data_IF_090341100156
#
_entry.id   IF_090341100156
#
_cell.length_a   1.000
_cell.length_b   1.000
_cell.length_c   1.000
_cell.angle_alpha   90.00
_cell.angle_beta   90.00
_cell.angle_gamma   90.00
#
_symmetry.space_group_name_H-M   'P 1'
#
loop_
_entity.id
_entity.type
_entity.pdbx_description
1 polymer ?
#
# COMPACT_ATOMS: atom_id res chain seq x y z
N UNK A 1 19.56 0.92 13.80
CA UNK A 1 19.39 -0.08 15.24
C UNK A 1 17.90 0.38 15.59
N UNK A 2 17.80 1.33 16.11
CA UNK A 2 16.67 1.38 16.96
C UNK A 2 15.16 0.78 16.38
N UNK A 3 15.27 0.98 15.36
CA UNK A 3 13.72 0.23 14.27
C UNK A 3 13.63 -0.96 14.61
N UNK A 4 14.85 -1.76 14.54
CA UNK A 4 14.96 -3.05 14.78
C UNK A 4 14.69 -3.60 15.83
N UNK A 5 14.77 -3.41 17.09
CA UNK A 5 14.82 -2.74 18.39
C UNK A 5 13.44 -3.02 19.03
N UNK A 6 13.09 -1.59 17.71
CA UNK A 6 11.53 -1.60 18.46
C UNK A 6 10.37 -2.66 17.97
N UNK A 7 10.77 -3.32 16.26
CA UNK A 7 10.12 -4.21 15.84
C UNK A 7 10.24 -5.43 16.98
N UNK A 8 11.28 -5.54 17.23
CA UNK A 8 11.35 -6.99 18.26
C UNK A 8 10.79 -7.01 19.95
N UNK A 9 10.80 -5.64 20.29
CA UNK A 9 9.96 -5.24 21.39
C UNK A 9 8.95 -5.11 21.52
N UNK A 10 8.41 -4.91 20.07
CA UNK A 10 6.52 -5.23 20.25
C UNK A 10 6.24 -6.35 19.91
N UNK A 11 7.28 -7.37 18.82
CA UNK A 11 6.73 -8.52 19.19
C UNK A 11 6.70 -9.49 20.59
N UNK A 12 8.06 -9.28 20.85
CA UNK A 12 7.61 -9.70 22.59
C UNK A 12 7.10 -9.34 23.45
N UNK A 13 6.41 -7.88 23.34
CA UNK A 13 5.21 -6.98 24.49
C UNK A 13 4.30 -8.19 23.82
N UNK A 14 3.97 -8.86 22.73
CA UNK A 14 2.86 -9.56 22.33
C UNK A 14 3.07 -10.80 22.62
N UNK A 15 3.97 -11.48 22.74
CA UNK A 15 4.10 -13.22 22.87
C UNK A 15 4.71 -12.64 24.58
N UNK A 16 4.62 -11.78 25.31
CA UNK A 16 4.86 -11.86 26.77
C UNK A 16 4.32 -10.46 27.21
N UNK A 17 3.19 -10.77 27.37
CA UNK A 17 2.15 -9.67 27.78
C UNK A 17 1.87 -9.43 29.32
N UNK A 18 2.50 -10.28 29.96
CA UNK A 18 3.19 -10.10 31.45
C UNK A 18 3.93 -9.49 31.75
N UNK A 19 5.22 -9.43 30.84
CA UNK A 19 6.54 -8.59 31.30
C UNK A 19 6.36 -6.66 30.61
N UNK A 20 5.84 -6.08 31.50
CA UNK A 20 5.74 -4.63 31.02
C UNK A 20 6.91 -4.09 30.07
N UNK A 21 7.83 -4.41 30.77
CA UNK A 21 9.39 -3.99 30.01
C UNK A 21 9.62 -4.05 28.60
N UNK A 22 9.42 -4.99 27.78
CA UNK A 22 9.08 -5.05 26.44
C UNK A 22 8.13 -3.76 25.90
N UNK A 23 6.60 -3.21 26.27
CA UNK A 23 6.56 -2.59 25.92
C UNK A 23 6.73 -1.20 26.30
N UNK A 24 7.33 -0.74 27.49
CA UNK A 24 7.83 0.52 28.05
C UNK A 24 9.32 0.44 26.36
N UNK A 25 10.21 -0.47 27.02
CA UNK A 25 11.10 -0.40 25.36
C UNK A 25 10.54 -0.37 24.14
N UNK A 26 9.41 -0.90 23.56
CA UNK A 26 9.11 -0.47 22.35
C UNK A 26 8.47 1.15 22.20
N UNK A 27 7.67 1.52 22.91
CA UNK A 27 7.40 3.07 22.89
C UNK A 27 8.72 4.02 23.38
N UNK A 28 10.01 3.62 24.10
CA UNK A 28 10.80 4.06 23.93
C UNK A 28 11.67 4.20 22.80
N UNK A 29 12.03 3.38 22.44
CA UNK A 29 12.47 2.47 20.81
C UNK A 29 11.76 3.63 19.70
N UNK A 30 10.10 3.55 19.58
CA UNK A 30 9.24 4.21 18.55
C UNK A 30 9.91 5.72 18.57
N UNK A 31 9.77 6.51 19.92
CA UNK A 31 10.00 7.36 19.71
C UNK A 31 11.67 8.17 19.76
N UNK A 32 12.05 7.39 19.83
CA UNK A 32 13.93 7.41 19.25
C UNK A 32 13.93 6.99 17.60
N UNK A 33 13.33 5.99 17.40
CA UNK A 33 13.23 5.49 16.08
C UNK A 33 12.49 6.44 14.97
N UNK A 34 11.81 7.47 15.58
CA UNK A 34 11.13 8.73 14.89
C UNK A 34 12.20 9.89 14.83
N UNK A 35 12.54 10.28 16.16
CA UNK A 35 13.63 11.37 16.09
C UNK A 35 14.68 11.12 15.47
N UNK A 36 15.45 10.06 15.34
CA UNK A 36 16.64 9.94 14.32
C UNK A 36 16.05 9.46 13.05
N UNK A 37 14.62 9.03 12.50
CA UNK A 37 14.84 9.15 11.04
C UNK A 37 14.60 10.39 10.50
N UNK A 38 13.12 11.60 11.10
CA UNK A 38 13.30 12.69 10.92
C UNK A 38 14.59 12.96 10.27
N UNK A 39 15.44 13.59 12.10
CA UNK A 39 16.55 14.27 11.68
C UNK A 39 17.78 13.37 10.25
N UNK A 40 17.66 12.13 10.27
CA UNK A 40 18.41 11.73 8.80
C UNK A 40 17.85 12.19 7.59
N UNK A 41 16.45 12.20 7.37
CA UNK A 41 15.51 12.69 6.37
C UNK A 41 15.27 14.29 5.67
N UNK A 42 16.06 15.01 6.84
CA UNK A 42 15.96 16.53 7.18
C UNK A 42 17.91 16.58 6.12
N UNK A 43 18.57 15.74 5.99
CA UNK A 43 20.07 15.78 4.99
C UNK A 43 19.48 15.10 3.81
N UNK A 44 20.42 15.88 2.96
CA UNK A 44 20.23 15.20 1.44
C UNK A 44 20.90 13.42 1.45
N UNK A 45 19.90 12.95 0.49
CA UNK A 45 19.86 11.18 0.00
C UNK A 45 21.41 11.00 -0.30
N UNK A 46 22.16 10.06 0.05
CA UNK A 46 23.57 9.72 -0.55
C UNK A 46 23.76 7.97 -0.32
N UNK A 47 24.41 7.99 -1.21
CA UNK A 47 25.10 6.74 -1.26
C UNK A 47 25.23 6.03 0.18
N UNK A 48 25.64 6.68 1.25
CA UNK A 48 26.24 5.91 2.73
C UNK A 48 24.71 6.49 3.66
N UNK A 49 23.70 6.86 3.32
CA UNK A 49 22.17 6.71 4.30
C UNK A 49 21.11 6.45 4.06
N UNK A 50 21.10 6.23 2.34
CA UNK A 50 19.64 5.98 1.65
C UNK A 50 19.53 4.49 2.22
N UNK A 51 20.01 3.39 2.09
CA UNK A 51 19.84 2.29 2.36
C UNK A 51 19.64 2.02 3.51
N UNK A 52 19.85 2.81 4.29
CA UNK A 52 19.43 2.68 6.17
C UNK A 52 18.26 3.77 6.31
N UNK A 53 18.09 4.37 5.38
CA UNK A 53 16.68 5.26 5.43
C UNK A 53 15.68 4.42 5.35
N UNK A 54 15.95 3.81 3.73
CA UNK A 54 14.83 2.83 3.37
C UNK A 54 14.23 1.90 3.93
N UNK A 55 15.16 1.20 4.69
CA UNK A 55 15.34 0.16 5.67
C UNK A 55 14.45 0.33 6.78
N UNK A 56 15.03 1.26 7.41
CA UNK A 56 14.45 2.29 8.56
C UNK A 56 12.60 2.20 8.46
N UNK A 57 12.65 3.00 6.84
CA UNK A 57 11.02 2.96 6.51
C UNK A 57 10.13 2.20 5.63
N UNK A 58 10.70 1.00 5.73
CA UNK A 58 10.09 -0.15 5.48
C UNK A 58 9.41 -1.06 6.97
N UNK A 59 11.00 -0.49 7.87
CA UNK A 59 10.45 -1.40 9.22
C UNK A 59 9.09 -0.40 10.34
N UNK A 60 9.59 1.00 9.89
CA UNK A 60 8.25 1.34 10.41
C UNK A 60 7.03 1.57 9.72
N UNK A 61 6.96 1.16 8.19
CA UNK A 61 5.67 1.07 7.54
C UNK A 61 4.92 -0.31 8.18
N UNK A 62 6.18 -1.60 8.57
CA UNK A 62 5.96 -3.01 9.37
C UNK A 62 5.19 -2.65 10.56
N UNK A 63 5.77 -1.77 11.94
CA UNK A 63 5.32 -1.32 12.41
C UNK A 63 3.88 -0.74 12.45
N UNK A 64 3.61 -0.08 11.54
CA UNK A 64 2.52 0.64 11.39
C UNK A 64 1.34 -0.11 11.63
N UNK A 65 1.56 -1.36 10.37
CA UNK A 65 0.92 -2.51 9.91
C UNK A 65 0.11 -3.23 11.92
N UNK A 66 1.24 -3.34 12.35
CA UNK A 66 1.26 -4.27 14.03
C UNK A 66 0.59 -3.10 14.55
N UNK A 67 0.35 -2.40 14.63
CA UNK A 67 0.11 -1.02 15.75
C UNK A 67 -1.03 -0.87 15.65
N UNK A 68 -1.94 -0.84 16.96
CA UNK A 68 -3.44 -0.47 16.74
C UNK A 68 -3.91 0.39 18.56
N UNK A 69 -2.92 0.71 18.73
CA UNK A 69 -2.93 1.96 20.04
C UNK A 69 -3.59 2.55 19.78
N UNK A 70 -3.63 3.52 18.19
CA UNK A 70 -4.50 4.27 18.17
C UNK A 70 -5.75 4.18 18.67
N UNK A 71 -6.63 2.78 18.45
CA UNK A 71 -7.78 2.31 18.92
C UNK A 71 -8.05 2.23 20.52
N UNK A 72 -7.27 2.57 20.91
CA UNK A 72 -7.01 3.03 22.89
C UNK A 72 -7.91 3.98 23.25
N UNK A 73 -9.18 3.98 24.09
CA UNK A 73 -10.12 4.89 24.55
C UNK A 73 -10.83 5.33 23.73
N UNK A 74 -10.74 5.12 22.32
CA UNK A 74 -11.95 5.38 21.76
C UNK A 74 -13.43 4.75 21.54
N UNK A 75 -14.58 5.31 21.67
CA UNK A 75 -15.86 5.08 21.59
C UNK A 75 -16.37 5.05 19.79
N UNK A 76 -15.44 5.70 18.75
CA UNK A 76 -15.77 5.40 17.45
C UNK A 76 -14.54 5.54 16.46
N UNK A 77 -14.81 4.56 15.37
CA UNK A 77 -13.87 4.36 14.89
C UNK A 77 -12.79 5.58 14.19
N UNK A 78 -11.75 6.28 14.33
CA UNK A 78 -11.20 6.97 13.55
C UNK A 78 -9.78 6.90 12.88
N UNK A 79 -10.24 6.64 11.67
CA UNK A 79 -9.10 5.77 11.04
C UNK A 79 -8.05 7.21 10.31
N UNK A 80 -8.68 8.31 10.82
CA UNK A 80 -7.72 9.83 10.49
C UNK A 80 -6.28 9.24 11.71
N UNK A 81 -6.14 8.63 12.48
CA UNK A 81 -5.56 8.40 13.78
C UNK A 81 -4.50 6.70 13.08
N UNK A 82 -4.75 6.19 12.02
CA UNK A 82 -4.20 5.40 11.79
C UNK A 82 -2.84 5.42 10.94
N UNK A 83 -1.54 5.07 11.82
CA UNK A 83 -0.18 5.56 11.37
C UNK A 83 -0.21 4.47 10.33
N UNK A 84 -0.72 3.68 9.71
CA UNK A 84 -0.84 2.80 8.30
C UNK A 84 -1.14 3.83 7.51
N UNK A 85 -1.85 4.26 6.72
CA UNK A 85 -2.51 5.35 5.82
C UNK A 85 -1.47 6.51 6.22
N UNK A 86 -1.12 6.72 7.52
CA UNK A 86 -0.92 8.58 7.54
C UNK A 86 0.81 8.30 7.09
N UNK A 87 1.28 7.50 7.28
CA UNK A 87 2.92 7.35 7.71
C UNK A 87 3.43 7.11 5.75
N UNK A 88 2.42 6.46 5.24
CA UNK A 88 2.85 5.44 4.32
C UNK A 88 2.95 6.76 2.83
N UNK A 89 2.33 7.42 2.51
CA UNK A 89 3.06 8.43 1.30
C UNK A 89 4.51 8.88 1.73
N UNK A 90 5.00 8.66 2.71
CA UNK A 90 6.45 9.32 3.15
C UNK A 90 7.29 8.09 2.64
N UNK A 91 7.25 7.12 2.40
CA UNK A 91 8.15 5.74 1.89
C UNK A 91 7.87 6.33 0.26
N UNK A 92 7.03 6.66 -0.33
CA UNK A 92 6.98 6.88 -1.54
C UNK A 92 7.99 7.78 -1.88
N UNK A 93 7.97 9.17 -1.18
CA UNK A 93 9.09 9.80 -2.05
C UNK A 93 10.07 9.93 -1.77
N UNK A 94 10.31 8.61 -0.19
CA UNK A 94 11.96 8.17 -0.07
C UNK A 94 11.91 7.33 -1.41
N UNK A 95 11.03 6.70 -1.49
CA UNK A 95 11.61 5.11 -2.78
C UNK A 95 11.89 6.17 -3.69
N UNK A 96 11.31 7.18 -4.63
CA UNK A 96 11.35 7.80 -5.78
C UNK A 96 12.43 8.74 -5.64
N UNK A 97 13.20 9.47 -4.90
CA UNK A 97 14.30 10.25 -4.45
C UNK A 97 15.33 9.03 -4.16
N UNK A 98 14.95 7.74 -3.68
CA UNK A 98 16.27 6.95 -3.70
C UNK A 98 16.64 5.64 -4.82
N UNK A 99 15.76 5.33 -5.20
CA UNK A 99 15.91 4.70 -6.52
C UNK A 99 17.10 4.64 -7.41
N UNK A 100 16.88 5.69 -8.18
CA UNK A 100 18.29 6.20 -8.68
C UNK A 100 19.69 6.04 -8.32
N UNK A 101 19.62 6.29 -6.62
CA UNK A 101 20.80 6.21 -6.02
C UNK A 101 20.69 4.44 -6.31
N UNK A 102 19.91 3.57 -5.72
CA UNK A 102 20.31 2.55 -5.29
C UNK A 102 20.65 1.36 -6.55
N UNK A 103 19.67 1.93 -7.95
CA UNK A 103 20.27 1.59 -9.34
C UNK A 103 21.93 1.90 -9.59
N UNK A 104 22.15 2.97 -9.53
CA UNK A 104 23.60 3.33 -9.70
C UNK A 104 24.73 2.81 -8.50
N UNK A 105 24.20 1.93 -7.83
CA UNK A 105 24.99 1.05 -6.80
C UNK A 105 24.71 -0.20 -7.03
N UNK A 106 23.59 -1.07 -7.96
CA UNK A 106 23.69 -2.65 -7.46
C UNK A 106 23.17 -2.70 -6.26
N UNK A 107 22.10 -2.02 -5.64
CA UNK A 107 21.63 -2.23 -4.52
C UNK A 107 20.46 -3.57 -4.52
N UNK A 108 20.38 -4.07 -3.37
CA UNK A 108 19.46 -5.01 -3.32
C UNK A 108 17.67 -4.44 -3.33
N UNK A 109 17.70 -3.15 -3.01
CA UNK A 109 16.32 -2.25 -3.34
C UNK A 109 16.00 -2.04 -4.65
N UNK A 110 17.20 -2.14 -5.40
CA UNK A 110 17.06 -2.18 -6.54
C UNK A 110 16.20 -3.37 -7.35
N UNK A 111 16.70 -4.61 -6.80
CA UNK A 111 16.20 -5.53 -7.37
C UNK A 111 15.17 -5.58 -7.32
N UNK A 112 14.12 -5.30 -6.22
CA UNK A 112 12.31 -4.99 -5.66
C UNK A 112 11.73 -4.25 -7.17
N UNK A 113 12.35 -3.76 -7.67
CA UNK A 113 11.89 -2.75 -9.16
C UNK A 113 11.66 -3.57 -10.07
N UNK A 114 12.50 -5.13 -10.36
CA UNK A 114 12.04 -6.49 -11.34
C UNK A 114 10.89 -6.92 -11.11
N UNK A 115 10.86 -7.17 -9.94
CA UNK A 115 9.79 -8.08 -9.26
C UNK A 115 8.48 -7.20 -9.39
N UNK A 116 7.30 -7.83 -9.94
CA UNK A 116 5.78 -7.34 -10.01
C UNK A 116 4.73 -8.48 -9.68
N UNK A 117 4.75 -8.12 -7.73
CA UNK A 117 3.87 -9.54 -7.44
C UNK A 117 2.25 -9.73 -7.78
N UNK A 118 1.80 -8.13 -8.02
CA UNK A 118 0.29 -7.95 -9.02
C UNK A 118 0.62 -8.91 -9.95
N UNK A 119 1.40 -8.72 -11.25
CA UNK A 119 1.64 -9.41 -11.83
C UNK A 119 1.43 -10.89 -12.12
N UNK A 120 2.54 -11.34 -11.52
CA UNK A 120 2.43 -12.86 -11.14
C UNK A 120 0.82 -13.16 -10.64
N UNK A 121 0.49 -12.58 -10.12
CA UNK A 121 -1.05 -12.99 -9.55
C UNK A 121 -1.83 -12.63 -10.74
N UNK A 122 -2.00 -12.00 -11.53
CA UNK A 122 -2.97 -12.13 -12.26
C UNK A 122 -2.30 -13.11 -13.55
N UNK A 123 -1.14 -13.22 -13.45
CA UNK A 123 -1.38 -14.16 -14.80
C UNK A 123 -1.63 -15.83 -14.27
N UNK A 124 -1.28 -15.73 -12.39
CA UNK A 124 -1.37 -17.40 -11.98
C UNK A 124 -3.44 -17.41 -12.54
N UNK A 125 -4.16 -16.07 -11.80
CA UNK A 125 -5.51 -16.39 -12.16
C UNK A 125 -6.35 -16.62 -13.50
N UNK A 126 -5.26 -15.91 -14.57
CA UNK A 126 -5.83 -16.15 -16.04
C UNK A 126 -5.12 -17.33 -16.07
N UNK A 127 -4.59 -17.95 -16.07
CA UNK A 127 -3.87 -19.45 -16.04
C UNK A 127 -4.83 -20.43 -15.08
N UNK A 128 -5.60 -19.85 -14.36
CA UNK A 128 -6.51 -20.68 -13.84
C UNK A 128 -8.03 -20.61 -14.74
N UNK A 129 -8.14 -19.72 -15.37
CA UNK A 129 -9.23 -19.26 -16.08
C UNK A 129 -10.32 -18.32 -15.15
N UNK A 130 -9.47 -17.75 -14.89
CA UNK A 130 -9.93 -16.54 -13.59
C UNK A 130 -9.80 -14.98 -13.91
N UNK A 131 -10.81 -14.40 -13.94
CA UNK A 131 -10.41 -12.74 -14.81
C UNK A 131 -10.55 -11.96 -13.25
N UNK A 132 -8.75 -11.21 -13.31
CA UNK A 132 -8.41 -10.91 -12.30
C UNK A 132 -9.03 -9.17 -11.56
N UNK A 133 -10.03 -8.99 -12.92
CA UNK A 133 -10.42 -7.69 -12.50
C UNK A 133 -12.15 -7.90 -12.10
N UNK A 134 -12.64 -9.19 -11.96
CA UNK A 134 -14.18 -9.14 -12.28
C UNK A 134 -14.79 -8.51 -10.88
N UNK A 135 -13.76 -8.01 -10.00
CA UNK A 135 -14.84 -7.25 -8.77
C UNK A 135 -14.44 -5.80 -9.41
N UNK A 136 -13.74 -5.23 -10.23
CA UNK A 136 -13.90 -3.38 -10.21
C UNK A 136 -15.23 -3.17 -10.63
N UNK A 137 -16.01 -3.92 -12.01
CA UNK A 137 -17.13 -3.83 -11.89
C UNK A 137 -18.02 -3.18 -10.84
N UNK A 138 -17.62 -4.63 -9.44
CA UNK A 138 -19.02 -4.67 -8.32
C UNK A 138 -18.40 -3.43 -7.69
N UNK A 139 -17.36 -2.93 -7.45
CA UNK A 139 -17.20 -1.77 -6.31
C UNK A 139 -17.29 -0.55 -7.33
N UNK A 140 -17.38 -0.30 -8.73
CA UNK A 140 -17.96 1.13 -9.29
C UNK A 140 -19.56 1.15 -8.98
N UNK A 141 -20.06 -0.01 -9.09
CA UNK A 141 -21.32 0.07 -8.69
C UNK A 141 -21.49 0.29 -7.66
N UNK A 142 -21.26 -0.38 -6.30
CA UNK A 142 -21.16 0.96 -4.76
C UNK A 142 -20.60 2.32 -4.79
N UNK A 143 -19.27 2.58 -6.05
CA UNK A 143 -19.28 4.01 -5.87
C UNK A 143 -20.15 5.27 -6.71
N UNK A 144 -20.89 4.55 -7.12
CA UNK A 144 -21.93 5.05 -7.96
C UNK A 144 -23.63 5.37 -7.37
N UNK A 145 -23.69 4.35 -6.47
CA UNK A 145 -24.60 4.45 -5.68
C UNK A 145 -24.85 5.63 -4.73
N UNK A 146 -26.04 6.54 -4.83
CA UNK A 146 -26.08 7.20 -4.25
C UNK A 146 -26.48 7.16 -2.33
N UNK A 147 -26.69 6.18 -1.80
CA UNK A 147 -26.73 5.39 -0.30
C UNK A 147 -25.60 5.36 0.04
N UNK A 148 -24.29 5.40 -0.51
CA UNK A 148 -23.27 5.79 -0.27
C UNK A 148 -22.36 6.55 -0.48
N UNK A 149 -22.99 7.91 -0.62
CA UNK A 149 -22.53 8.73 -0.78
C UNK A 149 -23.23 9.76 0.43
N UNK A 150 -21.98 10.01 1.55
CA UNK A 150 -22.12 10.76 2.32
C UNK A 150 -21.63 12.50 2.31
N UNK A 151 -22.39 13.69 2.46
CA UNK A 151 -22.27 14.72 2.41
C UNK A 151 -20.67 15.14 3.32
N UNK A 152 -19.62 14.69 2.62
CA UNK A 152 -18.22 14.74 3.31
C UNK A 152 -17.73 16.38 3.07
N UNK A 153 -17.64 17.32 3.65
CA UNK A 153 -17.03 18.80 3.71
C UNK A 153 -15.29 18.14 3.31
N UNK A 154 -15.28 19.05 2.08
CA UNK A 154 -13.59 18.75 1.72
C UNK A 154 -13.02 19.42 2.65
N UNK A 155 -12.12 18.87 3.42
CA UNK A 155 -10.72 19.36 4.28
C UNK A 155 -10.07 19.05 3.26
N UNK A 156 -9.25 20.22 3.58
CA UNK A 156 -7.97 20.40 2.94
C UNK A 156 -6.88 19.35 2.62
N UNK A 157 -6.29 18.83 1.68
CA UNK A 157 -5.18 17.63 1.56
C UNK A 157 -3.92 17.97 2.13
N UNK A 158 -3.45 17.01 2.82
CA UNK A 158 -2.23 17.19 3.39
C UNK A 158 -1.24 17.06 2.56
N UNK A 159 -0.40 18.47 2.59
CA UNK A 159 0.72 18.10 1.28
C UNK A 159 1.55 17.09 0.92
N UNK A 160 1.76 16.25 2.17
CA UNK A 160 2.78 15.29 1.84
C UNK A 160 1.93 14.01 1.34
N UNK A 161 0.42 13.79 1.02
CA UNK A 161 -0.30 12.74 0.69
C UNK A 161 -0.65 13.22 -0.72
N UNK A 162 -0.26 14.32 -1.21
CA UNK A 162 -0.85 15.58 -2.16
C UNK A 162 0.58 14.71 -3.23
N UNK A 163 2.15 14.92 -2.48
CA UNK A 163 3.14 14.67 -3.36
C UNK A 163 3.57 13.06 -3.84
N UNK A 164 3.40 12.16 -2.68
CA UNK A 164 3.51 11.10 -3.00
C UNK A 164 2.15 10.38 -3.90
N UNK A 165 1.07 10.94 -4.74
CA UNK A 165 -0.23 10.67 -5.14
C UNK A 165 0.77 11.38 -6.27
N UNK A 166 1.09 12.41 -6.64
CA UNK A 166 1.54 13.15 -8.14
C UNK A 166 2.67 12.43 -8.68
N UNK A 167 3.67 12.01 -7.67
CA UNK A 167 4.61 10.70 -8.46
C UNK A 167 4.30 9.34 -8.95
N UNK A 168 3.20 8.61 -8.36
CA UNK A 168 2.39 7.70 -8.39
C UNK A 168 1.61 7.94 -9.86
N UNK A 169 0.86 8.99 -10.04
CA UNK A 169 0.33 9.56 -11.34
C UNK A 169 1.43 9.57 -12.23
N UNK A 170 2.72 10.32 -12.41
CA UNK A 170 3.57 10.40 -12.98
C UNK A 170 4.11 9.07 -13.81
N UNK A 171 4.70 8.34 -12.82
CA UNK A 171 5.06 6.70 -12.78
C UNK A 171 3.92 5.90 -14.08
N UNK A 172 3.31 5.40 -13.45
CA UNK A 172 1.35 5.30 -13.98
C UNK A 172 1.43 6.06 -15.45
N UNK A 173 1.76 6.78 -15.85
CA UNK A 173 1.73 7.41 -17.45
C UNK A 173 3.08 7.39 -18.18
N UNK A 174 3.77 7.39 -17.81
CA UNK A 174 5.46 6.88 -18.24
C UNK A 174 5.46 5.52 -18.47
N UNK A 175 4.91 4.65 -17.67
CA UNK A 175 5.27 3.01 -17.96
C UNK A 175 4.20 2.11 -18.01
N UNK A 176 3.64 2.02 -19.02
CA UNK A 176 2.51 1.18 -19.48
C UNK A 176 2.55 -0.23 -18.67
N UNK A 177 1.06 -0.57 -17.97
CA UNK A 177 1.33 -1.78 -17.45
C UNK A 177 1.42 -3.26 -18.63
N UNK A 178 2.35 -4.05 -18.43
CA UNK A 178 2.28 -5.19 -19.55
C UNK A 178 1.00 -5.67 -18.72
N UNK A 179 0.20 -6.00 -20.28
CA UNK A 179 -1.22 -6.49 -20.18
C UNK A 179 -0.87 -8.12 -20.01
N UNK A 180 -1.71 -9.15 -18.89
CA UNK A 180 -0.89 -10.12 -18.72
C UNK A 180 -1.70 -11.06 -19.56
N UNK A 181 -2.81 -10.65 -20.78
CA UNK A 181 -2.99 -11.50 -21.97
C UNK A 181 -1.89 -11.36 -23.07
N UNK A 182 -0.84 -10.65 -22.81
CA UNK A 182 0.05 -10.56 -23.81
C UNK A 182 0.72 -11.98 -24.14
N UNK A 183 1.51 -12.56 -24.82
CA UNK A 183 2.36 -13.89 -24.90
C UNK A 183 3.85 -13.02 -24.34
N UNK A 184 4.03 -14.43 -23.09
CA UNK A 184 5.35 -13.83 -22.98
C UNK A 184 6.40 -13.70 -24.26
N UNK A 185 7.15 -12.90 -24.53
CA UNK A 185 8.06 -12.20 -25.05
C UNK A 185 9.20 -13.54 -25.13
N UNK A 186 9.76 -13.71 -26.22
CA UNK A 186 11.24 -14.78 -26.22
C UNK A 186 12.09 -14.41 -25.98
N UNK A 187 13.20 -15.19 -25.00
CA UNK A 187 14.25 -15.32 -24.65
C UNK A 187 15.24 -14.60 -25.31
N UNK A 188 15.37 -13.08 -25.00
CA UNK A 188 16.71 -12.86 -25.29
C UNK A 188 17.77 -12.63 -24.62
N UNK A 189 19.38 -12.58 -24.46
CA UNK A 189 20.12 -12.35 -23.38
C UNK A 189 19.60 -11.51 -22.50
N UNK A 190 19.23 -12.41 -20.86
CA UNK A 190 18.52 -11.44 -20.04
C UNK A 190 18.90 -10.62 -18.90
N UNK A 191 20.06 -10.63 -19.11
CA UNK A 191 21.18 -9.57 -18.67
C UNK A 191 21.37 -8.34 -19.32
N UNK A 192 21.15 -8.39 -20.33
CA UNK A 192 21.52 -6.87 -21.44
C UNK A 192 20.22 -6.30 -21.17
N UNK A 193 18.66 -7.14 -21.23
CA UNK A 193 17.51 -6.43 -21.53
C UNK A 193 17.47 -6.02 -19.99
N UNK A 194 17.88 -6.55 -18.81
CA UNK A 194 17.29 -6.19 -17.61
C UNK A 194 18.08 -4.77 -16.71
N UNK A 195 19.79 -4.97 -17.46
CA UNK A 195 20.40 -3.73 -17.48
C UNK A 195 19.54 -2.50 -18.23
N UNK A 196 19.45 -2.85 -19.31
CA UNK A 196 18.33 -1.77 -20.27
C UNK A 196 17.29 -1.08 -19.58
N UNK A 197 16.66 -2.10 -18.95
CA UNK A 197 14.81 -1.79 -18.24
C UNK A 197 15.28 -1.22 -17.13
N UNK A 198 16.50 -1.59 -16.27
CA UNK A 198 17.05 -0.73 -15.41
C UNK A 198 17.16 0.96 -15.30
N UNK A 199 17.50 1.35 -16.56
CA UNK A 199 17.97 2.42 -16.63
C UNK A 199 16.63 3.24 -17.17
N UNK A 200 16.28 2.44 -17.77
CA UNK A 200 14.89 3.46 -18.77
C UNK A 200 14.22 3.93 -17.46
N UNK A 201 14.12 2.67 -16.18
CA UNK A 201 13.20 2.76 -15.14
C UNK A 201 13.89 4.61 -13.77
N UNK A 202 15.38 4.28 -14.29
CA UNK A 202 15.99 4.97 -13.50
C UNK A 202 15.69 6.61 -14.12
N UNK A 203 15.71 6.32 -15.44
CA UNK A 203 15.39 7.78 -16.01
C UNK A 203 13.99 8.22 -16.12
N UNK A 204 13.00 7.64 -15.98
CA UNK A 204 11.26 8.16 -15.59
C UNK A 204 11.40 8.27 -14.02
N UNK A 205 11.77 7.61 -13.47
CA UNK A 205 12.03 7.87 -11.88
C UNK A 205 12.60 9.04 -11.88
N UNK A 206 13.76 9.72 -11.95
CA UNK A 206 14.28 11.24 -12.01
C UNK A 206 13.00 11.81 -12.72
N UNK A 207 12.99 11.60 -13.87
CA UNK A 207 11.58 12.91 -14.74
C UNK A 207 10.78 13.11 -14.27
N UNK A 208 10.11 11.75 -14.02
CA UNK A 208 8.68 12.03 -12.69
C UNK A 208 9.13 13.06 -11.38
N UNK A 209 10.39 12.26 -11.20
CA UNK A 209 10.64 13.16 -9.27
C UNK A 209 10.74 14.80 -9.67
N UNK A 210 11.73 15.36 -10.35
CA UNK A 210 12.14 16.56 -10.61
C UNK A 210 10.62 17.37 -10.83
N UNK A 211 9.73 16.98 -11.84
CA UNK A 211 8.57 17.61 -12.40
C UNK A 211 7.56 17.42 -11.38
N UNK A 212 7.30 16.52 -10.32
CA UNK A 212 6.43 16.45 -9.85
C UNK A 212 6.50 16.77 -8.03
N UNK A 213 7.99 16.92 -7.92
CA UNK A 213 8.33 17.66 -6.55
C UNK A 213 8.28 18.82 -6.12
N UNK A 214 8.66 19.45 -7.32
CA UNK A 214 8.05 20.91 -7.05
C UNK A 214 6.56 21.75 -6.50
N UNK A 215 6.57 22.42 -5.62
CA UNK A 215 5.10 22.83 -5.23
C UNK A 215 4.15 23.41 -6.18
N UNK A 216 4.68 23.78 -7.27
CA UNK A 216 4.11 23.87 -8.68
C UNK A 216 4.48 23.72 -9.56
N UNK A 217 3.81 22.31 -10.37
CA UNK A 217 3.88 21.78 -11.61
C UNK A 217 4.05 23.26 -12.26
N UNK A 218 5.62 23.56 -12.57
CA UNK A 218 6.14 24.58 -13.87
C UNK A 218 5.44 23.95 -15.29
N UNK A 219 5.65 22.15 -15.63
CA UNK A 219 5.30 21.87 -16.58
C UNK A 219 3.41 21.67 -16.64
N UNK A 220 3.15 22.27 -17.73
CA UNK A 220 1.85 22.31 -18.38
C UNK A 220 1.29 20.57 -18.55
N UNK A 221 2.29 19.47 -18.81
CA UNK A 221 1.53 17.97 -19.03
C UNK A 221 1.19 17.19 -17.48
N UNK A 222 2.17 17.94 -16.78
CA UNK A 222 1.96 17.35 -14.97
C UNK A 222 0.89 18.58 -14.57
N UNK A 223 0.37 19.51 -14.98
CA UNK A 223 -0.90 20.17 -14.26
C UNK A 223 -2.06 19.77 -15.45
N UNK A 224 -2.01 19.31 -16.41
CA UNK A 224 -3.25 18.62 -17.17
C UNK A 224 -3.38 17.24 -16.77
N UNK A 225 -2.06 16.39 -16.29
CA UNK A 225 -2.72 15.06 -16.08
C UNK A 225 -3.30 15.32 -14.57
N UNK A 226 -3.50 16.00 -13.55
CA UNK A 226 -3.94 16.03 -12.40
C UNK A 226 -5.52 16.71 -12.50
N UNK A 227 -5.64 17.63 -13.71
CA UNK A 227 -6.78 17.94 -13.83
C UNK A 227 -7.75 17.28 -14.62
N UNK A 228 -7.36 16.19 -15.07
CA UNK A 228 -7.77 15.26 -15.41
C UNK A 228 -8.72 14.20 -15.03
N UNK A 229 -8.09 13.96 -13.43
CA UNK A 229 -8.49 12.81 -12.88
C UNK A 229 -9.50 13.31 -12.16
N UNK A 230 -10.70 12.42 -12.13
CA UNK A 230 -12.41 12.09 -11.33
C UNK A 230 -11.98 11.41 -10.52
N UNK A 231 -12.58 11.71 -9.15
CA UNK A 231 -12.57 10.80 -7.78
C UNK A 231 -13.08 9.53 -8.30
N UNK A 232 -14.03 9.08 -9.42
CA UNK A 232 -14.52 7.67 -9.40
C UNK A 232 -13.02 7.22 -10.00
N UNK A 233 -12.27 7.76 -11.59
CA UNK A 233 -11.04 6.71 -11.65
C UNK A 233 -10.32 6.80 -10.45
N UNK A 234 -10.10 7.42 -9.64
CA UNK A 234 -8.90 7.08 -8.78
C UNK A 234 -9.17 6.09 -7.76
N UNK A 235 -10.97 5.92 -7.89
CA UNK A 235 -11.12 4.80 -6.51
C UNK A 235 -11.15 3.65 -8.01
N UNK A 236 -11.67 3.74 -8.49
CA UNK A 236 -11.14 3.13 -9.80
C UNK A 236 -9.56 2.31 -10.09
N UNK A 237 -8.40 2.38 -10.39
CA UNK A 237 -7.47 2.62 -10.15
C UNK A 237 -6.92 1.75 -8.87
N UNK A 238 -7.70 2.21 -7.70
CA UNK A 238 -7.34 1.30 -6.42
C UNK A 238 -7.97 0.34 -5.96
N UNK A 239 -8.94 0.12 -7.13
CA UNK A 239 -9.91 -1.54 -6.73
C UNK A 239 -9.46 -2.34 -7.48
N UNK A 240 -8.91 -1.77 -9.10
CA UNK A 240 -8.03 -2.48 -9.88
C UNK A 240 -6.72 -3.14 -9.34
N UNK A 241 -6.32 -2.25 -8.37
CA UNK A 241 -4.96 -2.92 -8.12
C UNK A 241 -5.18 -4.08 -6.48
N UNK A 242 -6.44 -4.35 -6.35
CA UNK A 242 -6.68 -4.94 -5.13
C UNK A 242 -7.49 -6.23 -5.43
N UNK A 243 -8.33 -6.25 -6.68
CA UNK A 243 -9.04 -7.20 -7.11
C UNK A 243 -8.44 -8.23 -7.09
N UNK A 244 -6.76 -8.16 -8.05
CA UNK A 244 -6.70 -9.70 -7.85
C UNK A 244 -6.43 -10.61 -6.56
N UNK A 245 -6.22 -9.55 -5.10
CA UNK A 245 -6.27 -10.63 -3.79
C UNK A 245 -7.90 -10.80 -3.62
N UNK A 246 -8.70 -9.92 -3.97
CA UNK A 246 -10.18 -10.70 -3.61
C UNK A 246 -10.38 -11.73 -4.35
N UNK A 247 -10.07 -11.79 -5.61
CA UNK A 247 -10.34 -13.68 -6.63
C UNK A 247 -9.20 -14.27 -6.23
N UNK A 248 -7.64 -14.48 -5.26
CA UNK A 248 -7.43 -15.27 -4.80
C UNK A 248 -8.36 -15.89 -3.53
N UNK A 249 -8.70 -14.88 -2.83
CA UNK A 249 -9.47 -14.85 -1.57
C UNK A 249 -10.72 -15.17 -1.88
N UNK A 250 -11.47 -15.44 -2.96
CA UNK A 250 -12.88 -15.87 -2.84
C UNK A 250 -12.51 -17.64 -3.64
N UNK A 251 -11.45 -17.69 -4.26
CA UNK A 251 -11.01 -18.80 -4.59
C UNK A 251 -10.23 -20.06 -3.27
N UNK A 252 -10.20 -19.34 -2.47
CA UNK A 252 -9.50 -19.86 -1.21
C UNK A 252 -10.71 -20.24 -0.44
N UNK A 253 -12.31 -19.45 -0.31
CA UNK A 253 -13.24 -19.98 0.02
C UNK A 253 -14.30 -20.54 -0.53
N UNK A 254 -13.91 -21.12 -1.63
CA UNK A 254 -14.96 -21.55 -3.02
C UNK A 254 -15.17 -22.82 -2.56
N UNK A 255 -15.56 -23.56 -3.03
CA UNK A 255 -15.79 -25.03 -3.23
C UNK A 255 -14.91 -25.56 -3.63
N UNK A 256 -14.12 -25.63 -5.04
CA UNK A 256 -13.20 -25.95 -5.82
C UNK A 256 -11.88 -24.76 -5.12
N UNK A 257 -11.06 -25.25 -4.38
CA UNK A 257 -10.08 -24.64 -3.53
C UNK A 257 -8.90 -24.93 -4.82
N UNK A 258 -8.09 -23.88 -5.35
CA UNK A 258 -7.01 -23.83 -5.73
C UNK A 258 -5.97 -23.48 -4.84
N UNK A 259 -4.54 -24.09 -5.09
CA UNK A 259 -3.64 -24.55 -4.74
C UNK A 259 -2.54 -22.70 -4.87
N UNK A 260 -2.90 -21.96 -3.94
CA UNK A 260 -1.60 -21.06 -4.09
C UNK A 260 -0.56 -20.75 -3.92
N UNK A 261 0.09 -21.57 -3.28
CA UNK A 261 1.64 -22.13 -2.53
C UNK A 261 2.53 -21.23 -3.99
N UNK A 262 2.27 -21.23 -4.95
CA UNK A 262 3.26 -21.09 -6.18
C UNK A 262 3.67 -19.06 -5.93
N UNK A 263 1.91 -18.40 -5.52
CA UNK A 263 2.29 -16.99 -5.21
C UNK A 263 1.90 -16.84 -3.99
N UNK A 264 2.04 -17.27 -2.79
CA UNK A 264 1.87 -17.05 -1.85
C UNK A 264 2.57 -15.59 -1.10
N UNK A 265 4.07 -15.77 -1.44
CA UNK A 265 4.87 -14.55 -1.19
C UNK A 265 4.32 -13.08 -2.07
N UNK A 266 4.31 -13.37 -3.23
CA UNK A 266 3.59 -12.20 -4.12
C UNK A 266 2.15 -11.89 -3.46
N UNK A 267 1.70 -12.90 -2.88
CA UNK A 267 0.19 -12.39 -2.22
C UNK A 267 0.48 -11.42 -0.96
N UNK A 268 1.14 -11.88 -0.31
CA UNK A 268 1.60 -11.40 0.83
C UNK A 268 2.27 -9.63 0.49
N UNK A 269 3.72 -9.86 0.26
CA UNK A 269 3.73 -8.79 -0.84
C UNK A 269 3.20 -7.51 -1.63
N UNK A 270 2.27 -7.90 -2.29
CA UNK A 270 0.94 -6.84 -2.68
C UNK A 270 0.12 -6.71 -0.97
N UNK A 271 -0.47 -7.71 -0.20
CA UNK A 271 -1.09 -7.29 0.77
C UNK A 271 -0.51 -6.00 1.84
N UNK A 272 0.81 -5.94 2.11
CA UNK A 272 1.33 -4.87 2.85
C UNK A 272 2.04 -3.93 2.27
N UNK A 273 1.59 -4.04 0.47
CA UNK A 273 1.98 -2.62 0.16
C UNK A 273 0.62 -2.31 -0.74
N UNK A 274 -0.18 -3.02 -0.12
CA UNK A 274 -1.67 -1.86 -0.51
C UNK A 274 -1.37 -0.37 0.14
N UNK A 275 -1.13 -0.21 1.26
CA UNK A 275 -1.39 1.17 1.73
C UNK A 275 -0.55 1.93 1.53
N UNK A 276 0.46 1.77 0.37
CA UNK A 276 1.06 2.26 -0.08
C UNK A 276 0.59 3.40 -1.32
N UNK A 277 -0.28 2.53 -2.01
CA UNK A 277 -0.84 3.40 -2.80
C UNK A 277 -2.38 4.34 -2.37
N UNK A 278 -2.59 4.45 -0.88
CA UNK A 278 -3.21 5.16 -0.16
C UNK A 278 -3.73 6.58 0.19
N UNK A 279 -2.75 6.96 -1.18
CA UNK A 279 -2.07 8.80 -1.25
C UNK A 279 -3.26 9.67 -1.64
N UNK A 280 -3.21 10.61 -1.32
CA UNK A 280 -4.13 11.84 -2.08
C UNK A 280 -5.11 12.05 -1.79
N UNK A 281 -6.08 11.82 -2.78
CA UNK A 281 -7.64 11.46 -2.51
C UNK A 281 -7.99 10.36 -2.23
N UNK A 282 -7.33 9.69 -2.07
CA UNK A 282 -7.55 8.37 -1.06
C UNK A 282 -7.33 8.02 0.59
N UNK A 283 -6.04 8.23 0.76
CA UNK A 283 -6.38 9.01 1.65
C UNK A 283 -6.88 10.38 2.73
N UNK A 284 -7.66 11.04 2.07
CA UNK A 284 -8.57 12.05 2.06
C UNK A 284 -9.79 10.75 2.52
N UNK A 285 -10.31 10.11 1.85
CA UNK A 285 -11.36 9.18 2.04
C UNK A 285 -11.31 8.54 3.14
N UNK A 286 -10.43 7.76 3.51
CA UNK A 286 -10.25 6.91 4.15
C UNK A 286 -10.24 7.87 5.35
N UNK A 287 -9.57 9.13 5.92
CA UNK A 287 -9.45 9.93 7.15
C UNK A 287 -10.97 10.27 7.21
N UNK A 288 -11.67 10.78 6.19
CA UNK A 288 -12.88 10.87 6.46
C UNK A 288 -14.09 9.86 6.79
N UNK A 289 -13.61 8.64 6.60
CA UNK A 289 -14.45 7.58 6.79
C UNK A 289 -15.48 7.52 5.78
N UNK A 290 -14.91 7.61 4.60
CA UNK A 290 -16.22 8.03 3.43
C UNK A 290 -16.58 6.78 2.84
N UNK A 291 -18.17 6.12 3.10
CA UNK A 291 -18.53 4.94 3.36
C UNK A 291 -18.26 3.97 1.87
N UNK A 292 -17.90 4.13 0.98
CA UNK A 292 -17.49 3.71 -0.15
C UNK A 292 -16.15 2.88 -0.16
N UNK A 293 -15.16 3.87 0.40
CA UNK A 293 -13.79 3.57 0.64
C UNK A 293 -14.21 2.28 1.80
N UNK A 294 -14.97 2.57 3.13
CA UNK A 294 -14.66 1.64 3.93
C UNK A 294 -14.95 0.20 3.72
N UNK A 295 -16.29 0.08 2.37
CA UNK A 295 -16.86 -1.07 1.87
C UNK A 295 -15.42 -1.84 1.59
N UNK A 296 -14.62 -0.58 0.80
CA UNK A 296 -13.82 -1.79 -0.15
C UNK A 296 -12.36 -1.73 0.93
N UNK A 297 -12.35 -1.19 2.20
CA UNK A 297 -11.10 -1.67 3.00
C UNK A 297 -11.96 -2.99 3.87
N UNK A 298 -13.40 -3.05 4.11
CA UNK A 298 -13.92 -4.25 4.86
C UNK A 298 -13.63 -5.60 3.86
N UNK A 299 -13.70 -5.47 2.99
CA UNK A 299 -13.46 -6.75 1.49
C UNK A 299 -11.74 -7.00 1.78
N UNK A 300 -10.80 -5.92 1.84
CA UNK A 300 -9.52 -5.95 1.69
C UNK A 300 -9.32 -6.65 3.03
N UNK A 301 -9.35 -6.11 3.90
CA UNK A 301 -9.46 -6.99 5.75
C UNK A 301 -9.55 -8.55 5.64
N UNK A 302 -10.81 -8.17 5.27
CA UNK A 302 -11.84 -9.72 5.20
C UNK A 302 -10.46 -10.46 4.35
N UNK A 303 -10.07 -10.27 3.01
CA UNK A 303 -9.44 -11.11 2.30
C UNK A 303 -7.88 -10.99 2.96
N UNK A 304 -7.54 -10.93 3.57
CA UNK A 304 -6.21 -10.85 4.30
C UNK A 304 -6.48 -11.64 5.34
N UNK A 305 -7.80 -11.94 5.82
CA UNK A 305 -7.59 -12.69 7.40
C UNK A 305 -8.02 -14.05 6.52
N UNK A 306 -8.19 -14.46 5.49
CA UNK A 306 -8.37 -15.78 4.36
C UNK A 306 -7.17 -15.79 3.72
N UNK A 307 -6.17 -15.21 3.41
CA UNK A 307 -4.94 -15.13 2.48
C UNK A 307 -3.78 -15.29 3.32
N UNK A 308 -3.67 -14.51 4.25
CA UNK A 308 -2.23 -14.39 5.26
C UNK A 308 -2.43 -15.48 6.18
N UNK A 309 -1.14 -16.20 6.08
CA UNK A 309 -0.94 -16.84 7.61
C UNK A 309 -0.95 -16.57 8.80
N UNK A 310 -1.95 -17.12 9.46
CA UNK A 310 -2.07 -16.71 10.97
C UNK A 310 -0.74 -16.91 11.75
N UNK A 311 0.66 -17.61 11.43
CA UNK A 311 1.73 -18.27 12.23
C UNK A 311 2.66 -17.04 11.78
N UNK A 312 3.33 -17.02 10.51
CA UNK A 312 3.86 -15.75 9.89
C UNK A 312 3.57 -14.46 9.48
N UNK A 313 2.39 -14.35 9.38
CA UNK A 313 1.59 -12.48 9.57
C UNK A 313 0.84 -12.32 10.43
N UNK A 314 0.82 -13.16 11.77
CA UNK A 314 -0.21 -12.95 12.78
C UNK A 314 -0.31 -11.66 12.95
N UNK A 315 0.47 -11.01 12.72
CA UNK A 315 0.49 -9.20 13.16
C UNK A 315 -0.66 -8.68 12.29
N UNK A 316 -0.67 -8.84 11.05
CA UNK A 316 -1.40 -8.77 9.77
C UNK A 316 -2.93 -9.31 9.89
N UNK A 317 -2.73 -10.39 9.82
CA UNK A 317 -4.45 -11.29 10.51
C UNK A 317 -5.31 -10.97 11.46
N UNK A 318 -4.40 -10.59 12.70
CA UNK A 318 -4.99 -9.73 14.07
C UNK A 318 -5.50 -8.48 13.80
N UNK A 319 -4.41 -7.43 13.41
CA UNK A 319 -5.00 -5.62 12.77
C UNK A 319 -6.09 -6.31 11.57
N UNK A 320 -6.07 -7.25 10.75
CA UNK A 320 -7.43 -7.95 10.06
C UNK A 320 -8.53 -7.82 10.47
N UNK A 321 -8.35 -8.58 11.64
CA UNK A 321 -9.63 -9.09 12.52
C UNK A 321 -10.31 -7.96 12.52
N UNK A 322 -9.61 -7.58 13.77
CA UNK A 322 -10.42 -5.92 14.27
C UNK A 322 -10.89 -5.03 13.50
N UNK A 323 -10.15 -4.31 12.28
CA UNK A 323 -10.10 -3.55 11.46
C UNK A 323 -11.46 -3.96 10.84
N UNK A 324 -11.79 -5.28 9.94
CA UNK A 324 -13.03 -5.79 9.88
C UNK A 324 -14.50 -5.83 10.41
N UNK A 325 -13.80 -5.94 11.83
CA UNK A 325 -14.83 -5.66 12.76
C UNK A 325 -15.56 -4.18 13.10
N UNK A 326 -14.31 -3.56 13.33
CA UNK A 326 -15.09 -2.13 13.74
C UNK A 326 -15.54 -1.28 12.19
N UNK A 327 -15.10 -1.64 10.88
CA UNK A 327 -15.24 -0.77 9.94
C UNK A 327 -17.12 -1.22 9.33
N UNK A 328 -17.05 -2.68 9.71
CA UNK A 328 -18.65 -3.13 9.41
C UNK A 328 -18.95 -2.79 10.98
N UNK A 329 -18.91 -2.47 11.75
CA UNK A 329 -19.94 -1.88 13.06
C UNK A 329 -20.16 -0.18 12.53
N UNK A 330 -18.98 0.25 12.08
CA UNK A 330 -19.02 1.94 11.43
C UNK A 330 -20.15 2.02 10.35
N UNK A 331 -20.20 1.28 9.36
CA UNK A 331 -20.77 0.97 8.32
C UNK A 331 -22.56 0.44 8.89
N UNK A 332 -22.63 -0.35 9.86
CA UNK A 332 -23.93 -0.90 10.40
C UNK A 332 -24.37 0.45 10.96
N UNK A 333 -23.87 0.96 11.70
CA UNK A 333 -24.25 2.52 12.61
C UNK A 333 -25.15 3.29 11.58
N UNK A 334 -24.47 3.38 10.08
CA UNK A 334 -24.90 4.45 9.42
C UNK A 334 -26.50 3.68 7.99
N UNK A 335 -26.68 2.62 8.69
CA UNK A 335 -27.62 1.63 7.92
C UNK A 335 -27.55 1.06 7.16
N UNK A 336 -26.06 1.02 6.17
CA UNK A 336 -25.10 0.29 5.36
C UNK A 336 -24.72 -1.37 5.83
N UNK A 337 -25.85 -2.15 4.72
CA UNK A 337 -25.54 -3.91 5.32
C UNK A 337 -24.60 -4.10 4.51
N UNK A 338 -23.06 -4.59 4.40
CA UNK A 338 -22.08 -5.53 3.72
C UNK A 338 -22.06 -6.41 3.45
N UNK A 339 -22.59 -6.88 2.08
CA UNK A 339 -22.40 -8.03 1.67
C UNK A 339 -21.42 -8.12 1.15
N UNK A 340 -20.71 -9.45 1.55
CA UNK A 340 -19.31 -9.82 0.97
C UNK A 340 -18.99 -10.70 -0.22
N UNK A 341 -18.51 -10.26 -1.01
CA UNK A 341 -18.44 -10.69 -2.54
C UNK A 341 -17.10 -11.88 -2.09
N UNK A 342 -16.47 -12.58 -1.45
CA UNK A 342 -15.52 -13.35 -1.11
C UNK A 342 -15.87 -14.01 0.03
#
# INVERSE_FOLDING_TARGET
>A
MSAILCTSAMQLSSLCPHEPRYKDASEHLMAKTVQLFRKNLSRPLNRQNCEALMGTALLVNYISWFDLDFLHGQTKLDLSKDQLFFLTPGIIELWFRSMPIFIDQGSIFADVARHSPRFHIEQALVSWGHDPERFVGLFMEIWDDPWYQQESSPVPSDEPTSCAWRLFLGMQNQIPHPSPKSPPSEESCEEDTNNQSLTHLKEVIADVTDKFTSPTPTDPAASMVLSSQTDRSVFETLVYRISPLLCCASLATGPTRCDMTSISADIEELFFGVPVFCSGPIARWISDGDSRILVLLCHFYRAAQILLSTKRNWWGYTRSCVMEHLILDKLKSRGLDVVFFI
#
